data_IF_521009508151
#
_entry.id   IF_521009508151
#
_cell.length_a   1.000
_cell.length_b   1.000
_cell.length_c   1.000
_cell.angle_alpha   90.00
_cell.angle_beta   90.00
_cell.angle_gamma   90.00
#
_symmetry.space_group_name_H-M   'P 1'
#
loop_
_entity.id
_entity.type
_entity.pdbx_description
1 polymer ?
#
# COMPACT_ATOMS: atom_id res chain seq x y z
N UNK A 1 6.40 -17.82 -4.40
CA UNK A 1 4.85 -16.74 -4.87
C UNK A 1 6.14 -15.78 -4.86
N UNK A 2 6.01 -15.17 -5.79
CA UNK A 2 7.07 -13.89 -6.23
C UNK A 2 6.14 -12.74 -5.31
N UNK A 3 6.86 -12.03 -4.39
CA UNK A 3 6.69 -11.02 -3.75
C UNK A 3 6.20 -9.34 -4.85
N UNK A 4 6.84 -9.87 -5.82
CA UNK A 4 6.99 -9.03 -7.04
C UNK A 4 5.22 -8.91 -8.07
N UNK A 5 5.14 -10.44 -7.78
CA UNK A 5 3.57 -10.75 -8.56
C UNK A 5 2.67 -10.40 -7.53
N UNK A 6 3.18 -10.78 -6.31
CA UNK A 6 1.64 -10.26 -5.14
C UNK A 6 1.47 -8.82 -5.00
N UNK A 7 2.71 -7.95 -5.41
CA UNK A 7 2.64 -6.85 -5.61
C UNK A 7 2.01 -6.22 -6.89
N UNK A 8 2.32 -6.52 -7.96
CA UNK A 8 1.19 -6.39 -9.36
C UNK A 8 -0.05 -6.70 -9.11
N UNK A 9 -0.17 -8.12 -8.44
CA UNK A 9 -1.61 -8.25 -8.35
C UNK A 9 -2.73 -6.76 -7.40
N UNK A 10 -1.66 -6.78 -6.46
CA UNK A 10 -2.16 -5.50 -5.35
C UNK A 10 -2.15 -3.94 -6.35
N UNK A 11 -2.01 -3.66 -7.44
CA UNK A 11 -1.49 -2.20 -8.25
C UNK A 11 -2.79 -2.66 -9.06
N UNK A 12 -3.07 -3.74 -9.83
CA UNK A 12 -4.03 -4.12 -10.79
C UNK A 12 -5.04 -3.78 -10.05
N UNK A 13 -5.39 -4.56 -8.71
CA UNK A 13 -6.59 -4.25 -7.86
C UNK A 13 -6.81 -2.99 -7.24
N UNK A 14 -5.64 -2.37 -6.98
CA UNK A 14 -6.30 -0.75 -6.60
C UNK A 14 -6.54 0.04 -7.53
N UNK A 15 -5.76 0.15 -8.73
CA UNK A 15 -5.87 0.46 -9.78
C UNK A 15 -8.23 0.20 -10.21
N UNK A 16 -8.02 -0.94 -10.07
CA UNK A 16 -9.68 -1.02 -10.29
C UNK A 16 -10.61 -0.33 -8.73
N UNK A 17 -9.64 0.31 -7.90
CA UNK A 17 -11.09 1.13 -6.75
C UNK A 17 -10.72 0.51 -5.39
N UNK A 18 -9.54 -0.75 -5.40
CA UNK A 18 -9.18 -1.60 -4.22
C UNK A 18 -8.41 -0.71 -3.38
N UNK A 19 -9.46 -0.66 -2.41
CA UNK A 19 -9.02 0.74 -1.25
C UNK A 19 -7.66 -0.43 -0.33
N UNK A 20 -8.33 -1.33 -0.11
CA UNK A 20 -7.94 -2.97 0.71
C UNK A 20 -7.03 -2.89 0.30
N UNK A 21 -6.71 -3.17 -1.33
CA UNK A 21 -5.10 -3.47 -2.12
C UNK A 21 -4.43 -2.17 -2.13
N UNK A 22 -4.60 -1.07 -1.93
CA UNK A 22 -3.61 -0.14 -2.02
C UNK A 22 -3.17 0.39 -0.47
N UNK A 23 -4.33 -0.17 0.47
CA UNK A 23 -3.48 0.04 2.02
C UNK A 23 -2.96 -1.04 2.00
N UNK A 24 -2.63 -2.62 1.53
CA UNK A 24 -1.70 -3.45 1.57
C UNK A 24 -0.45 -3.35 0.71
N UNK A 25 -0.58 -2.60 0.04
CA UNK A 25 0.51 -2.12 -1.06
C UNK A 25 1.28 -1.02 0.21
N UNK A 26 0.78 -0.33 0.97
CA UNK A 26 1.21 0.69 1.26
C UNK A 26 1.96 0.25 2.75
N UNK A 27 1.70 -0.61 3.69
CA UNK A 27 1.95 -1.38 4.43
C UNK A 27 3.22 -2.39 4.08
N UNK A 28 3.09 -2.94 2.97
CA UNK A 28 4.01 -3.50 2.50
C UNK A 28 5.20 -2.58 2.12
N UNK A 29 4.94 -2.05 1.44
CA UNK A 29 6.43 -0.91 1.20
C UNK A 29 6.72 -0.33 2.37
N UNK A 30 5.96 -0.16 3.77
CA UNK A 30 6.40 0.27 4.94
C UNK A 30 7.20 -0.98 5.77
N UNK A 31 6.60 -2.11 5.83
CA UNK A 31 7.45 -3.39 6.40
C UNK A 31 8.50 -3.99 5.38
N UNK A 32 8.68 -3.80 3.81
CA UNK A 32 9.32 -4.25 3.04
C UNK A 32 9.30 -5.64 2.60
N UNK A 33 8.17 -5.66 2.74
CA UNK A 33 7.41 -6.71 2.11
C UNK A 33 7.52 -7.26 0.77
N UNK A 34 7.69 -6.24 -0.07
CA UNK A 34 8.00 -6.39 -1.72
C UNK A 34 9.71 -6.24 -1.67
N UNK A 35 10.53 -6.37 -1.10
CA UNK A 35 12.29 -6.61 -0.99
C UNK A 35 12.59 -5.31 0.21
N UNK A 36 12.83 -3.93 -0.11
CA UNK A 36 13.03 -3.01 0.69
C UNK A 36 12.02 -1.79 1.41
N UNK A 37 12.18 -1.39 2.14
CA UNK A 37 11.13 -0.27 3.02
C UNK A 37 11.57 0.76 2.50
N UNK A 38 10.19 1.15 1.39
CA UNK A 38 10.26 2.52 0.76
C UNK A 38 9.00 3.32 1.50
N UNK A 39 9.26 4.02 2.43
CA UNK A 39 8.43 4.94 3.08
C UNK A 39 8.00 5.90 2.09
N UNK A 40 8.50 6.77 1.05
CA UNK A 40 7.88 7.31 0.54
C UNK A 40 6.56 6.68 -0.68
N UNK A 41 7.29 5.20 -1.38
CA UNK A 41 6.08 4.77 -1.56
C UNK A 41 4.75 4.31 -1.00
N UNK A 42 5.08 3.92 0.36
CA UNK A 42 4.26 3.61 1.38
C UNK A 42 3.33 5.16 1.74
N UNK A 43 3.84 5.80 2.09
CA UNK A 43 3.12 7.18 1.87
C UNK A 43 2.44 7.56 0.64
N UNK A 44 2.88 6.97 -0.40
CA UNK A 44 1.70 7.38 -1.50
C UNK A 44 0.57 6.57 -2.04
N UNK A 45 0.92 5.50 -1.75
CA UNK A 45 -0.19 4.52 -1.84
C UNK A 45 -1.45 4.34 -0.40
N UNK A 46 -1.02 4.73 0.57
CA UNK A 46 -1.34 4.94 1.94
C UNK A 46 -1.80 6.77 2.02
N UNK A 47 -1.42 7.57 1.34
CA UNK A 47 -2.63 8.77 0.69
C UNK A 47 -3.72 8.73 0.53
N UNK A 48 -3.46 7.39 -0.73
CA UNK A 48 -4.48 7.54 -2.10
C UNK A 48 -5.82 6.43 -1.46
N UNK A 49 -5.36 5.38 -0.36
CA UNK A 49 -6.25 4.45 0.45
C UNK A 49 -7.00 5.49 1.69
N UNK A 50 -6.52 6.35 2.19
CA UNK A 50 -6.72 7.29 3.29
C UNK A 50 -7.86 8.11 2.25
N UNK A 51 -7.40 8.78 1.45
CA UNK A 51 -8.83 9.66 0.65
C UNK A 51 -9.62 8.56 0.46
N UNK A 52 -9.52 7.61 0.03
CA UNK A 52 -10.98 6.37 -0.35
C UNK A 52 -11.58 6.08 0.99
N UNK A 53 -11.37 6.15 2.04
CA UNK A 53 -11.68 6.07 3.65
C UNK A 53 -10.97 4.72 4.22
N UNK A 54 -9.62 4.51 4.14
CA UNK A 54 -9.17 3.23 4.69
C UNK A 54 -8.18 4.23 6.34
N UNK A 55 -8.65 3.75 6.99
CA UNK A 55 -8.42 4.13 8.24
C UNK A 55 -7.56 3.40 8.63
N UNK A 56 -6.63 2.62 8.67
CA UNK A 56 -5.45 1.67 8.22
C UNK A 56 -4.30 2.52 8.10
N UNK A 57 -4.70 2.93 6.39
CA UNK A 57 -3.76 4.23 5.58
C UNK A 57 -3.44 5.05 5.98
N UNK A 58 -4.69 5.32 6.83
CA UNK A 58 -4.49 6.68 7.61
C UNK A 58 -3.51 6.90 9.06
N UNK A 59 -3.64 5.64 9.36
CA UNK A 59 -3.03 5.74 10.60
C UNK A 59 -1.29 5.31 10.44
N UNK A 60 -0.98 4.68 8.73
CA UNK A 60 0.13 4.11 8.32
C UNK A 60 0.67 5.43 7.69
N UNK A 61 0.08 6.94 7.27
CA UNK A 61 0.43 7.95 7.28
C UNK A 61 0.94 8.42 8.23
N UNK A 62 0.51 8.35 9.63
CA UNK A 62 0.70 8.84 10.94
C UNK A 62 1.89 8.65 11.63
N UNK A 63 1.88 7.08 11.12
CA UNK A 63 3.35 6.77 11.99
C UNK A 63 4.19 6.91 10.53
N UNK A 64 4.60 7.14 9.40
CA UNK A 64 5.56 7.27 8.67
C UNK A 64 6.31 8.70 8.17
#
# INVERSE_FOLDING_TARGET
MDKKQKLLDLIDKAGKGSIEAAEEIAVGYYKGSFGDKNPAKAKKWASYAAKHGSEVAQELLGKL
#
